data_IF_515681047999
#
_entry.id   IF_515681047999
#
_cell.length_a   1.000
_cell.length_b   1.000
_cell.length_c   1.000
_cell.angle_alpha   90.00
_cell.angle_beta   90.00
_cell.angle_gamma   90.00
#
_symmetry.space_group_name_H-M   'P 1'
#
loop_
_entity.id
_entity.type
_entity.pdbx_description
1 polymer ?
#
# COMPACT_ATOMS: atom_id res chain seq x y z
N UNK A 1 -3.67 16.45 0.79
CA UNK A 1 -2.66 15.31 0.71
C UNK A 1 -1.41 14.69 0.26
N UNK A 2 -1.70 15.07 -1.15
CA UNK A 2 -0.41 14.58 -2.23
C UNK A 2 0.50 15.46 -2.17
N UNK A 3 0.41 16.79 -2.07
CA UNK A 3 1.41 17.44 -1.53
C UNK A 3 2.28 17.62 -0.47
N UNK A 4 2.08 16.84 0.34
CA UNK A 4 2.93 16.97 1.52
C UNK A 4 4.22 16.23 1.93
N UNK A 5 4.26 15.10 1.18
CA UNK A 5 5.86 14.24 1.36
C UNK A 5 6.45 14.45 -0.13
N UNK A 6 6.15 14.89 -1.10
CA UNK A 6 6.66 14.79 -2.38
C UNK A 6 7.95 15.31 -2.56
N UNK A 7 8.36 16.11 -2.02
CA UNK A 7 9.85 17.03 -1.76
C UNK A 7 10.61 16.38 -0.77
N UNK A 8 10.63 15.44 -0.03
CA UNK A 8 10.97 14.06 0.70
C UNK A 8 11.01 13.21 -0.03
N UNK A 9 9.98 12.62 -0.57
CA UNK A 9 10.81 11.53 -1.67
C UNK A 9 11.55 11.93 -2.85
N UNK A 10 11.44 12.93 -3.51
CA UNK A 10 12.44 13.50 -4.00
C UNK A 10 14.27 13.53 -4.24
N UNK A 11 14.28 13.72 -2.30
CA UNK A 11 15.34 13.72 -2.21
C UNK A 11 16.40 12.71 -1.84
N UNK A 12 15.23 11.64 -1.48
CA UNK A 12 15.62 10.39 -1.44
C UNK A 12 15.57 9.04 -2.94
N UNK A 13 15.20 10.07 -3.50
CA UNK A 13 14.77 9.83 -5.57
C UNK A 13 13.59 8.36 -5.38
N UNK A 14 12.76 8.74 -4.28
CA UNK A 14 11.68 7.62 -4.37
C UNK A 14 10.20 8.28 -5.15
N UNK A 15 9.45 7.54 -6.04
CA UNK A 15 8.39 7.91 -6.42
C UNK A 15 7.24 7.60 -5.45
N UNK A 16 6.68 8.90 -5.12
CA UNK A 16 5.09 8.45 -5.19
C UNK A 16 3.94 8.98 -6.09
N UNK A 17 3.57 8.28 -5.90
CA UNK A 17 2.40 7.81 -7.30
C UNK A 17 1.39 6.68 -6.81
N UNK A 18 0.02 7.26 -7.89
CA UNK A 18 -0.83 6.08 -8.23
C UNK A 18 -0.20 4.73 -8.97
N UNK A 19 -0.29 3.33 -8.48
CA UNK A 19 0.04 2.50 -9.20
C UNK A 19 -1.21 2.12 -9.92
N UNK A 20 -1.02 1.69 -10.95
CA UNK A 20 -2.49 0.96 -11.28
C UNK A 20 -2.56 -0.59 -11.30
N UNK A 21 -3.33 -1.55 -11.28
CA UNK A 21 -3.23 -2.80 -11.28
C UNK A 21 -2.44 -3.28 -12.19
N UNK A 22 -1.62 -4.65 -11.83
CA UNK A 22 -0.50 -4.85 -12.74
C UNK A 22 0.75 -4.64 -12.69
N UNK A 23 0.85 -3.47 -12.06
CA UNK A 23 2.56 -3.17 -11.61
C UNK A 23 2.95 -3.52 -10.26
N UNK A 24 2.52 -3.23 -9.33
CA UNK A 24 3.29 -3.89 -7.79
C UNK A 24 3.30 -5.37 -8.20
N UNK A 25 4.17 -6.23 -8.03
CA UNK A 25 4.22 -7.76 -8.16
C UNK A 25 3.41 -8.21 -7.46
N UNK A 26 2.66 -9.15 -7.26
CA UNK A 26 2.00 -10.43 -6.62
C UNK A 26 2.41 -11.25 -6.59
N UNK A 27 2.70 -11.95 -8.21
CA UNK A 27 3.12 -13.53 -7.99
C UNK A 27 3.89 -13.35 -9.58
N UNK A 28 4.55 -14.45 -9.26
CA UNK A 28 5.96 -14.74 -10.40
C UNK A 28 5.28 -16.14 -10.85
N UNK A 29 5.30 -16.62 -12.28
CA UNK A 29 5.45 -17.72 -12.50
C UNK A 29 5.51 -18.56 -13.71
N UNK A 30 4.64 -19.30 -14.61
CA UNK A 30 5.23 -19.61 -15.92
C UNK A 30 3.46 -20.21 -16.32
N UNK A 31 3.54 -19.79 -17.47
CA UNK A 31 1.99 -20.94 -18.16
C UNK A 31 3.07 -22.14 -18.55
N UNK A 32 1.67 -23.06 -18.86
CA UNK A 32 2.32 -24.33 -20.20
C UNK A 32 2.99 -24.45 -21.00
N UNK A 33 3.56 -23.24 -21.72
CA UNK A 33 4.38 -23.30 -22.65
C UNK A 33 5.77 -22.80 -22.14
N UNK A 34 5.72 -22.14 -20.82
CA UNK A 34 7.01 -21.81 -20.33
C UNK A 34 7.22 -20.23 -20.42
N UNK A 35 6.10 -19.22 -20.98
CA UNK A 35 5.94 -17.93 -20.45
C UNK A 35 6.18 -17.55 -19.47
N UNK A 36 6.76 -16.22 -19.33
CA UNK A 36 6.49 -15.50 -17.82
C UNK A 36 5.59 -15.28 -17.60
N UNK A 37 4.76 -15.53 -16.28
CA UNK A 37 3.30 -14.79 -15.98
C UNK A 37 3.64 -13.85 -14.82
N UNK A 38 3.36 -12.90 -14.71
CA UNK A 38 3.51 -11.63 -13.78
C UNK A 38 2.30 -11.08 -13.41
N UNK A 39 1.85 -11.55 -12.19
CA UNK A 39 0.48 -10.69 -11.72
C UNK A 39 0.83 -9.69 -10.85
N UNK A 40 -0.10 -8.38 -10.56
CA UNK A 40 0.54 -7.67 -9.76
C UNK A 40 -1.11 -6.89 -9.67
N UNK A 41 -0.86 -5.84 -7.83
CA UNK A 41 -1.93 -5.28 -7.78
C UNK A 41 -1.44 -4.21 -8.02
N UNK A 42 -2.81 -3.22 -7.83
CA UNK A 42 -2.74 -1.31 -7.31
C UNK A 42 -2.48 -0.65 -6.49
N UNK A 43 -1.93 -0.14 -5.94
CA UNK A 43 -2.43 0.78 -4.90
C UNK A 43 -3.22 2.52 -4.98
N UNK A 44 -3.61 3.05 -4.22
CA UNK A 44 -4.20 4.19 -4.27
C UNK A 44 -3.13 5.40 -4.76
N UNK A 45 -1.73 5.05 -3.37
CA UNK A 45 -0.66 5.69 -3.21
C UNK A 45 0.30 4.97 -2.87
N UNK A 46 1.61 5.27 -3.74
CA UNK A 46 2.71 4.22 -3.21
C UNK A 46 4.23 5.23 -3.08
N UNK A 47 4.76 4.64 -2.41
CA UNK A 47 6.09 4.94 -2.34
C UNK A 47 7.27 4.09 -2.97
N UNK A 48 7.73 4.08 -3.30
CA UNK A 48 8.58 3.14 -3.34
C UNK A 48 10.07 3.71 -5.22
N UNK A 49 10.08 2.70 -5.64
CA UNK A 49 10.60 2.61 -7.07
C UNK A 49 10.31 1.56 -8.38
N UNK A 50 10.39 1.57 -9.80
CA UNK A 50 10.52 0.93 -10.22
C UNK A 50 11.55 0.31 -10.76
N UNK A 51 11.47 -0.83 -10.72
CA UNK A 51 12.57 -2.23 -11.09
C UNK A 51 12.50 -3.16 -12.42
N UNK A 52 13.67 -3.78 -12.75
CA UNK A 52 13.50 -4.26 -14.16
C UNK A 52 13.68 -5.95 -13.84
N UNK A 53 12.57 -6.49 -14.18
CA UNK A 53 12.50 -8.04 -14.20
C UNK A 53 13.33 -8.45 -15.49
N UNK A 54 14.61 -9.38 -15.37
CA UNK A 54 14.96 -9.65 -16.84
C UNK A 54 14.56 -11.40 -16.94
N UNK A 55 14.19 -12.03 -17.44
CA UNK A 55 13.81 -13.82 -17.47
C UNK A 55 14.74 -14.05 -18.73
N UNK A 56 15.34 -15.05 -18.75
CA UNK A 56 16.15 -15.99 -19.99
C UNK A 56 16.09 -17.18 -19.64
N UNK A 57 15.35 -17.45 -20.62
CA UNK A 57 14.39 -19.04 -20.60
C UNK A 57 15.91 -20.08 -21.31
N UNK A 58 16.12 -20.87 -21.01
CA UNK A 58 16.92 -21.93 -21.44
C UNK A 58 16.84 -22.52 -22.90
N UNK A 59 15.09 -22.55 -23.30
CA UNK A 59 14.50 -22.97 -24.38
C UNK A 59 14.31 -22.06 -25.57
N UNK A 60 14.18 -20.93 -25.05
CA UNK A 60 13.76 -19.36 -25.83
C UNK A 60 15.05 -18.66 -26.60
N UNK A 61 14.90 -18.27 -27.41
CA UNK A 61 16.14 -17.39 -27.79
C UNK A 61 15.82 -16.14 -27.73
N UNK A 62 14.68 -15.79 -26.56
CA UNK A 62 14.28 -14.62 -26.00
C UNK A 62 14.31 -13.82 -24.83
N UNK A 63 15.19 -13.08 -24.46
CA UNK A 63 15.25 -12.27 -22.98
C UNK A 63 13.83 -11.80 -22.77
N UNK A 64 12.83 -12.14 -22.18
CA UNK A 64 11.95 -11.57 -21.56
C UNK A 64 11.63 -10.64 -20.78
N UNK A 65 11.45 -9.27 -20.72
CA UNK A 65 11.83 -7.90 -19.76
C UNK A 65 10.05 -7.88 -19.27
N UNK A 66 10.46 -7.35 -18.03
CA UNK A 66 9.02 -6.45 -17.16
C UNK A 66 9.28 -5.53 -16.11
N UNK A 67 9.18 -4.59 -16.63
CA UNK A 67 8.72 -3.82 -15.57
C UNK A 67 8.20 -3.71 -14.51
N UNK A 68 8.45 -3.07 -13.47
CA UNK A 68 7.45 -3.52 -12.28
C UNK A 68 8.61 -2.46 -10.95
N UNK A 69 6.69 -1.96 -9.95
CA UNK A 69 7.16 -1.24 -8.94
C UNK A 69 7.04 -2.07 -7.75
N UNK A 70 8.41 -2.11 -7.20
CA UNK A 70 8.80 -2.06 -5.72
C UNK A 70 7.97 -1.27 -4.59
N UNK A 71 7.21 -1.46 -3.89
CA UNK A 71 6.48 -0.30 -2.95
C UNK A 71 7.36 -1.00 -2.01
N UNK A 72 7.90 0.75 -1.30
CA UNK A 72 8.41 0.86 0.35
C UNK A 72 7.32 1.17 1.15
N UNK A 73 6.30 1.80 0.86
CA UNK A 73 5.12 1.99 1.75
C UNK A 73 3.87 2.31 0.70
N UNK A 74 2.74 1.43 0.88
CA UNK A 74 1.68 1.50 0.47
C UNK A 74 0.64 1.99 1.42
N UNK A 75 -0.07 2.77 0.41
CA UNK A 75 -1.08 3.45 1.43
C UNK A 75 -2.80 3.77 0.53
N UNK A 76 -3.66 3.01 1.24
CA UNK A 76 -4.84 3.15 1.01
C UNK A 76 -5.42 4.17 1.50
N UNK A 77 -5.94 4.67 0.58
CA UNK A 77 -6.90 6.04 0.71
C UNK A 77 -8.31 5.76 0.12
N UNK A 78 -9.22 5.91 1.75
CA UNK A 78 -10.63 5.03 1.87
C UNK A 78 -11.48 6.48 2.06
N UNK A 79 -12.57 7.19 1.53
CA UNK A 79 -13.62 7.91 2.16
C UNK A 79 -14.25 7.52 3.46
N UNK A 80 -14.45 6.79 3.60
CA UNK A 80 -15.17 5.79 4.82
C UNK A 80 -14.01 4.07 5.01
N UNK A 81 -14.58 3.69 5.87
CA UNK A 81 -13.70 2.57 6.78
C UNK A 81 -15.26 1.58 7.63
N UNK A 82 -15.86 0.43 6.57
CA UNK A 82 -16.70 -0.07 7.30
C UNK A 82 -15.54 -1.73 7.66
N UNK A 83 -16.38 -2.55 8.70
CA UNK A 83 -15.84 -3.54 9.23
C UNK A 83 -15.29 -4.68 7.80
N UNK A 84 -16.18 -4.98 6.69
CA UNK A 84 -15.90 -5.69 6.25
C UNK A 84 -14.91 -5.23 4.68
N UNK A 85 -14.75 -3.61 4.52
CA UNK A 85 -14.09 -3.16 4.05
C UNK A 85 -12.63 -3.29 4.66
N UNK A 86 -12.28 -2.98 6.08
CA UNK A 86 -11.24 -3.12 6.34
C UNK A 86 -10.51 -4.74 6.44
N UNK A 87 -11.74 -5.90 6.69
CA UNK A 87 -11.16 -7.45 6.55
C UNK A 87 -10.35 -7.37 5.40
N UNK A 88 -11.18 -6.99 4.33
CA UNK A 88 -10.64 -6.94 2.83
C UNK A 88 -9.16 -6.05 3.09
N UNK A 89 -9.17 -4.94 3.48
CA UNK A 89 -7.55 -4.35 3.82
C UNK A 89 -6.60 -5.29 4.58
N UNK A 90 -7.25 -6.08 5.61
CA UNK A 90 -6.18 -6.92 6.07
C UNK A 90 -5.29 -7.66 5.40
N UNK A 91 -6.45 -8.92 4.41
CA UNK A 91 -6.25 -9.94 3.92
C UNK A 91 -5.70 -8.87 2.76
N UNK A 92 -5.32 -7.96 1.98
CA UNK A 92 -4.47 -7.29 1.17
C UNK A 92 -3.29 -7.50 1.85
N UNK A 93 -3.10 -6.27 2.85
CA UNK A 93 -2.03 -6.31 3.20
C UNK A 93 -1.10 -7.46 4.18
N UNK A 94 -1.37 -8.75 3.83
CA UNK A 94 -0.99 -10.23 4.28
C UNK A 94 -0.69 -10.30 2.70
N UNK A 95 -1.00 -10.14 2.08
CA UNK A 95 -0.55 -10.88 0.61
C UNK A 95 0.52 -9.88 0.21
N UNK A 96 0.46 -8.24 0.28
CA UNK A 96 1.57 -7.66 -0.12
C UNK A 96 2.47 -8.19 0.90
N UNK A 97 2.70 -8.37 1.88
CA UNK A 97 3.46 -8.68 2.94
C UNK A 97 4.10 -9.97 2.85
N UNK A 98 3.53 -10.73 2.24
CA UNK A 98 4.10 -12.25 1.69
C UNK A 98 5.21 -11.96 0.76
N UNK A 99 5.08 -10.48 -0.39
CA UNK A 99 5.94 -10.39 -1.35
C UNK A 99 6.96 -9.27 -0.85
N UNK A 100 6.94 -8.32 -0.55
CA UNK A 100 7.56 -7.24 0.17
C UNK A 100 7.17 -7.30 1.44
N UNK A 101 7.69 -8.51 2.25
CA UNK A 101 7.63 -7.80 3.66
C UNK A 101 7.99 -6.78 4.08
N UNK A 102 9.02 -6.30 3.97
CA UNK A 102 9.41 -5.17 4.38
C UNK A 102 9.14 -3.48 3.98
N UNK A 103 7.79 -3.97 3.41
CA UNK A 103 6.68 -2.64 2.83
C UNK A 103 6.15 -2.22 3.79
N UNK A 104 5.83 -1.16 4.22
CA UNK A 104 4.56 -0.67 5.10
C UNK A 104 3.52 -0.86 4.41
N UNK A 105 2.53 -1.31 5.28
CA UNK A 105 0.83 -1.09 4.49
C UNK A 105 0.34 -0.46 5.64
N UNK A 106 -0.28 1.02 5.14
CA UNK A 106 -1.13 1.91 5.47
C UNK A 106 -2.43 2.44 4.89
N UNK A 107 -3.34 2.36 5.88
CA UNK A 107 -4.65 2.61 5.62
C UNK A 107 -5.10 4.61 6.27
N UNK A 108 -5.32 4.93 5.57
CA UNK A 108 -5.87 6.59 5.60
C UNK A 108 -7.60 6.66 4.72
N UNK A 109 -8.30 6.97 5.96
CA UNK A 109 -9.40 7.27 5.57
C UNK A 109 -10.11 8.41 6.24
N UNK A 110 -11.12 9.52 5.97
CA UNK A 110 -11.69 10.39 6.64
C UNK A 110 -12.43 10.06 7.36
N UNK A 111 -13.31 8.68 7.49
CA UNK A 111 -14.01 8.52 9.02
C UNK A 111 -13.85 7.08 8.79
N UNK A 112 -14.04 6.26 9.94
CA UNK A 112 -14.33 4.87 10.25
C UNK A 112 -15.56 4.49 10.97
N UNK A 113 -16.50 3.48 11.02
CA UNK A 113 -17.95 2.82 11.49
C UNK A 113 -16.91 2.13 12.35
N UNK A 114 -16.70 2.36 14.24
CA UNK A 114 -15.91 2.09 15.02
C UNK A 114 -17.33 1.37 15.50
N UNK A 115 -17.26 0.07 14.73
CA UNK A 115 -18.02 -0.54 15.98
C UNK A 115 -17.03 -1.63 16.97
N UNK A 116 -18.30 -1.93 18.37
CA UNK A 116 -17.67 -3.10 18.91
C UNK A 116 -16.18 -3.87 18.53
N UNK A 117 -17.01 -4.50 17.62
CA UNK A 117 -16.12 -5.51 16.43
C UNK A 117 -14.67 -5.02 16.32
N UNK A 118 -14.47 -4.09 15.54
CA UNK A 118 -13.06 -3.23 15.16
C UNK A 118 -12.05 -3.55 16.79
N UNK A 119 -12.82 -3.15 17.64
CA UNK A 119 -12.04 -3.13 18.82
C UNK A 119 -11.35 -4.30 18.92
N UNK A 120 -12.25 -5.23 19.02
CA UNK A 120 -11.96 -6.93 19.28
C UNK A 120 -10.71 -7.15 18.22
N UNK A 121 -11.10 -6.49 17.18
CA UNK A 121 -10.17 -7.18 16.13
C UNK A 121 -8.41 -6.62 16.13
N UNK A 122 -8.61 -5.87 16.90
CA UNK A 122 -7.31 -4.69 17.64
C UNK A 122 -5.85 -5.96 17.14
N UNK A 123 -5.80 -7.01 17.35
CA UNK A 123 -4.80 -7.82 17.65
C UNK A 123 -4.36 -8.04 16.12
N UNK A 124 -5.30 -8.68 15.74
CA UNK A 124 -4.72 -9.45 14.50
C UNK A 124 -4.37 -8.49 13.25
N UNK A 125 -4.93 -7.44 13.54
CA UNK A 125 -4.72 -6.38 12.30
C UNK A 125 -3.40 -5.59 12.72
N UNK A 126 -3.12 -5.11 14.22
CA UNK A 126 -1.81 -4.61 14.22
C UNK A 126 -0.69 -5.28 13.48
N UNK A 127 -0.75 -6.62 13.45
CA UNK A 127 0.40 -7.70 12.48
C UNK A 127 0.83 -7.43 11.20
N UNK A 128 -0.69 -6.82 10.36
CA UNK A 128 -0.45 -6.50 9.14
C UNK A 128 -0.38 -5.40 8.64
N UNK A 129 -1.11 -4.51 9.10
CA UNK A 129 -1.39 -2.69 9.30
C UNK A 129 -0.35 -2.06 9.89
N UNK A 130 0.25 -1.66 9.40
CA UNK A 130 1.05 -0.45 10.05
C UNK A 130 1.10 0.68 10.51
N UNK A 131 0.20 1.58 9.77
CA UNK A 131 -0.70 2.63 10.07
C UNK A 131 -2.09 2.28 9.87
N UNK A 132 -3.16 3.10 10.70
CA UNK A 132 -4.31 3.22 10.18
C UNK A 132 -4.83 4.70 10.89
N UNK A 133 -5.45 6.03 9.95
CA UNK A 133 -5.29 7.20 10.25
C UNK A 133 -6.56 7.55 10.05
N UNK A 134 -7.88 7.78 10.73
CA UNK A 134 -8.90 8.24 10.62
C UNK A 134 -8.72 9.65 10.84
N UNK A 135 -9.27 10.48 9.62
CA UNK A 135 -8.72 11.81 9.78
C UNK A 135 -9.98 12.98 10.82
N UNK A 136 -11.67 12.34 10.32
CA UNK A 136 -11.91 12.94 11.26
C UNK A 136 -13.34 12.04 11.86
N UNK A 137 -13.19 12.62 12.94
CA UNK A 137 -14.48 11.91 14.03
C UNK A 137 -16.26 11.44 13.27
N UNK A 138 -16.91 10.75 13.96
CA UNK A 138 -18.09 10.90 13.59
C UNK A 138 -18.27 9.37 12.69
N UNK A 139 -19.17 9.41 11.72
CA UNK A 139 -19.33 8.14 11.41
C UNK A 139 -19.75 8.78 9.03
N UNK A 140 -19.96 8.03 8.32
CA UNK A 140 -20.74 7.95 6.93
C UNK A 140 -21.08 9.65 6.63
N UNK A 141 -22.36 9.15 7.75
CA UNK A 141 -23.67 10.07 7.44
C UNK A 141 -23.04 11.34 7.91
N UNK A 142 -22.72 11.46 9.07
CA UNK A 142 -22.24 12.85 9.87
C UNK A 142 -20.75 12.85 10.24
N UNK A 143 -20.26 13.13 9.00
CA UNK A 143 -18.65 13.10 9.37
C UNK A 143 -18.08 14.86 10.26
N UNK A 144 -17.27 14.52 11.24
CA UNK A 144 -17.03 15.81 11.75
C UNK A 144 -15.94 16.47 11.03
N UNK A 145 -15.25 17.48 11.86
CA UNK A 145 -14.12 18.60 11.11
C UNK A 145 -13.47 17.83 11.02
N UNK A 146 -12.24 17.94 10.13
CA UNK A 146 -10.64 17.29 9.79
C UNK A 146 -10.02 17.52 11.58
N UNK A 147 -9.20 16.42 11.99
CA UNK A 147 -8.35 16.72 13.27
C UNK A 147 -7.08 16.72 12.03
N UNK A 148 -6.80 17.83 12.33
CA UNK A 148 -5.06 18.31 12.08
C UNK A 148 -4.23 17.73 13.08
N UNK A 149 -4.17 17.49 14.05
CA UNK A 149 -3.59 16.31 14.29
C UNK A 149 -3.31 15.13 14.53
N UNK A 150 -4.31 14.29 13.13
CA UNK A 150 -4.27 12.84 12.57
C UNK A 150 -4.22 13.10 11.84
N UNK A 151 -3.80 14.21 10.78
CA UNK A 151 -2.64 14.34 9.32
C UNK A 151 -1.29 14.78 10.03
N UNK A 152 -1.39 15.22 11.24
CA UNK A 152 0.53 15.84 11.56
C UNK A 152 0.98 14.25 11.73
N UNK A 153 0.12 13.61 12.65
CA UNK A 153 0.77 12.42 12.92
C UNK A 153 1.06 11.28 11.72
N UNK A 154 -0.29 11.04 10.72
CA UNK A 154 0.46 10.65 9.28
C UNK A 154 1.51 11.19 8.75
N UNK A 155 1.42 12.18 8.47
CA UNK A 155 2.61 12.93 7.72
C UNK A 155 4.35 12.34 8.18
N UNK A 156 3.94 12.44 9.89
CA UNK A 156 5.38 12.49 10.83
C UNK A 156 5.86 10.88 10.60
N UNK A 157 4.81 10.00 10.92
CA UNK A 157 4.90 8.25 10.53
C UNK A 157 5.60 8.06 9.06
N UNK A 158 5.10 8.50 8.13
CA UNK A 158 5.33 8.87 6.36
C UNK A 158 7.09 8.98 6.84
N UNK A 159 7.37 10.38 7.00
CA UNK A 159 8.70 11.12 7.15
C UNK A 159 9.82 10.12 7.88
N UNK A 160 9.26 9.96 9.41
CA UNK A 160 10.05 9.16 9.83
C UNK A 160 10.52 7.71 9.56
N UNK A 161 9.64 7.53 8.48
CA UNK A 161 10.08 6.18 8.09
C UNK A 161 11.09 6.35 6.44
N UNK A 162 10.81 7.44 5.46
CA UNK A 162 11.42 7.58 4.50
C UNK A 162 12.93 8.28 4.90
N UNK A 163 12.98 9.00 6.13
CA UNK A 163 14.43 9.24 6.99
C UNK A 163 15.32 8.17 7.30
N UNK A 164 14.32 7.42 7.26
CA UNK A 164 15.25 5.65 7.86
C UNK A 164 15.70 4.83 6.66
N UNK A 165 15.12 5.15 5.48
CA UNK A 165 15.54 4.36 3.92
C UNK A 165 16.71 5.05 3.81
#
# INVERSE_FOLDING_TARGET
VYLLFFETCKEKVLILDKIPPGNIISWIGFDEEGKLLVTGHGADLVIGGWRKLTFKNGLSIGIEEKQYFVPKIIIECKQYVSLDMFRDLVTESEMFKRIHPYSLFIIVCEVIEMTNEFKKMKKVWEAYIDGFFALRPGNRRNPGKLILQNINRFEKTINDYIENL
#
